data_IF_067313696656
#
_entry.id   IF_067313696656
#
_cell.length_a   1.000
_cell.length_b   1.000
_cell.length_c   1.000
_cell.angle_alpha   90.00
_cell.angle_beta   90.00
_cell.angle_gamma   90.00
#
_symmetry.space_group_name_H-M   'P 1'
#
loop_
_entity.id
_entity.type
_entity.pdbx_description
1 polymer ?
#
# COMPACT_ATOMS: atom_id res chain seq x y z
N UNK A 1 17.89 19.83 6.32
CA UNK A 1 17.04 19.92 5.35
C UNK A 1 18.39 18.90 4.36
N UNK A 2 17.43 17.34 4.74
CA UNK A 2 18.29 16.13 4.30
C UNK A 2 17.50 14.77 4.95
N UNK A 3 16.06 14.57 4.45
CA UNK A 3 15.08 13.59 5.25
C UNK A 3 14.24 12.62 3.85
N UNK A 4 14.44 13.24 2.24
CA UNK A 4 13.89 12.89 1.61
C UNK A 4 14.30 12.01 0.84
N UNK A 5 15.92 11.54 1.03
CA UNK A 5 16.75 10.21 0.03
C UNK A 5 16.16 9.24 1.22
N UNK A 6 16.20 8.87 2.60
CA UNK A 6 15.83 7.56 3.28
C UNK A 6 14.48 7.29 2.86
N UNK A 7 13.44 8.04 2.41
CA UNK A 7 11.99 7.61 2.40
C UNK A 7 12.18 6.88 1.26
N UNK A 8 12.50 7.38 0.01
CA UNK A 8 12.74 6.39 -1.52
C UNK A 8 13.53 5.43 -1.34
N UNK A 9 14.84 5.76 -1.03
CA UNK A 9 15.31 4.25 -1.10
C UNK A 9 15.26 3.05 0.25
N UNK A 10 14.29 3.28 1.18
CA UNK A 10 13.42 2.26 2.08
C UNK A 10 11.89 1.89 1.26
N UNK A 11 11.45 2.45 0.46
CA UNK A 11 10.61 1.77 0.21
C UNK A 11 10.90 1.34 -1.51
N UNK A 12 11.87 1.52 -2.20
CA UNK A 12 12.28 0.68 -3.29
C UNK A 12 12.97 -0.74 -2.60
N UNK A 13 13.77 -0.34 -1.98
CA UNK A 13 14.43 -1.42 -0.94
C UNK A 13 13.50 -2.46 -0.41
N UNK A 14 12.10 -2.17 0.38
CA UNK A 14 11.01 -3.10 1.04
C UNK A 14 10.21 -3.51 -0.58
N UNK A 15 10.43 -2.83 -1.77
CA UNK A 15 9.42 -2.33 -3.08
C UNK A 15 10.08 -4.26 -3.33
N UNK A 16 11.95 -4.05 -3.44
CA UNK A 16 12.96 -4.90 -4.30
C UNK A 16 12.86 -6.72 -3.51
N UNK A 17 12.90 -6.09 -2.00
CA UNK A 17 12.67 -7.36 -0.63
C UNK A 17 11.73 -7.88 -1.18
N UNK A 18 10.50 -7.29 -0.92
CA UNK A 18 8.58 -7.82 -0.93
C UNK A 18 8.57 -8.86 -2.25
N UNK A 19 9.29 -8.65 -3.15
CA UNK A 19 9.36 -9.39 -4.38
C UNK A 19 10.66 -10.13 -4.40
N UNK A 20 11.77 -9.99 -3.71
CA UNK A 20 12.60 -11.02 -3.75
C UNK A 20 12.09 -12.18 -2.63
N UNK A 21 11.63 -11.93 -1.48
CA UNK A 21 10.94 -12.91 -0.85
C UNK A 21 9.53 -14.00 -0.58
N UNK A 22 8.84 -13.07 -1.62
CA UNK A 22 8.02 -13.83 -2.66
C UNK A 22 8.22 -14.99 -3.04
N UNK A 23 9.26 -14.91 -3.87
CA UNK A 23 9.54 -15.94 -4.99
C UNK A 23 11.16 -17.37 -3.33
N UNK A 24 10.92 -16.73 -2.52
CA UNK A 24 11.62 -17.16 -1.53
C UNK A 24 10.44 -18.15 -0.53
N UNK A 25 9.47 -17.96 -0.70
CA UNK A 25 8.28 -18.49 0.47
C UNK A 25 8.46 -17.68 2.04
N UNK A 26 9.19 -16.71 2.31
CA UNK A 26 9.56 -16.01 3.42
C UNK A 26 8.46 -15.06 3.41
N UNK A 27 7.57 -14.74 3.44
CA UNK A 27 6.69 -13.88 3.42
C UNK A 27 6.45 -12.97 4.53
N UNK A 28 6.35 -14.36 5.67
CA UNK A 28 6.12 -13.64 7.39
C UNK A 28 7.24 -12.56 7.87
N UNK A 29 8.88 -12.85 7.20
CA UNK A 29 9.43 -11.65 7.41
C UNK A 29 9.62 -10.43 6.83
N UNK A 30 8.81 -10.80 5.49
CA UNK A 30 8.63 -9.31 5.06
C UNK A 30 7.30 -8.20 5.18
N UNK A 31 6.43 -9.21 5.90
CA UNK A 31 5.19 -8.49 6.86
C UNK A 31 5.54 -7.60 8.04
N UNK A 32 6.58 -8.35 8.74
CA UNK A 32 7.47 -7.47 9.80
C UNK A 32 8.27 -6.43 9.74
N UNK A 33 9.10 -6.83 8.94
CA UNK A 33 9.62 -5.39 8.27
C UNK A 33 8.96 -4.03 7.28
N UNK A 34 7.68 -4.63 6.59
CA UNK A 34 6.65 -3.33 6.54
C UNK A 34 6.24 -2.69 7.36
N UNK A 35 5.57 -3.67 8.51
CA UNK A 35 5.21 -3.48 9.69
C UNK A 35 6.16 -2.22 10.81
N UNK A 36 7.04 -2.79 10.58
CA UNK A 36 8.56 -1.74 11.15
C UNK A 36 8.87 -0.42 10.55
N UNK A 37 8.81 -0.37 9.14
CA UNK A 37 9.02 0.83 8.47
C UNK A 37 7.97 1.79 8.94
N UNK A 38 6.68 0.73 8.22
CA UNK A 38 5.46 1.94 8.37
C UNK A 38 5.25 2.40 10.22
N UNK A 39 6.15 1.87 11.13
CA UNK A 39 6.04 2.94 12.42
C UNK A 39 6.82 3.54 12.72
N UNK A 40 7.99 3.64 12.34
CA UNK A 40 8.71 4.64 12.09
C UNK A 40 8.39 6.04 11.22
N UNK A 41 7.72 5.50 10.35
CA UNK A 41 6.83 6.31 9.48
C UNK A 41 6.42 7.29 9.49
N UNK A 42 5.32 6.62 10.39
CA UNK A 42 4.28 6.78 10.96
C UNK A 42 4.75 7.84 12.21
N UNK A 43 5.72 7.85 12.73
CA UNK A 43 5.96 9.05 13.78
C UNK A 43 6.92 9.63 13.37
N UNK A 44 7.79 9.57 12.38
CA UNK A 44 8.36 10.62 11.59
C UNK A 44 7.88 11.55 11.05
N UNK A 45 6.96 11.28 10.03
CA UNK A 45 6.16 11.96 8.51
C UNK A 45 4.95 11.92 8.99
N UNK A 46 4.24 11.63 9.58
CA UNK A 46 3.15 11.33 10.12
C UNK A 46 2.12 10.08 9.45
N UNK A 47 0.90 9.71 9.72
CA UNK A 47 -0.15 8.75 9.22
C UNK A 47 -0.11 9.44 7.61
N UNK A 48 -0.40 10.58 7.07
CA UNK A 48 -1.22 10.92 5.80
C UNK A 48 0.00 11.33 4.86
N UNK A 49 1.46 11.11 5.29
CA UNK A 49 2.46 11.32 4.69
C UNK A 49 2.43 10.56 3.24
N UNK A 50 2.78 10.83 1.82
CA UNK A 50 2.92 10.43 0.77
C UNK A 50 3.65 8.85 1.03
N UNK A 51 4.73 9.22 1.50
CA UNK A 51 5.92 8.10 2.21
C UNK A 51 4.98 6.67 2.99
N UNK A 52 4.10 7.49 3.90
CA UNK A 52 3.80 6.01 5.03
C UNK A 52 2.86 5.36 4.24
N UNK A 53 2.07 6.75 3.20
CA UNK A 53 0.79 5.85 2.76
C UNK A 53 1.37 5.06 1.55
N UNK A 54 2.58 4.80 0.78
CA UNK A 54 3.31 3.75 0.02
C UNK A 54 3.60 2.45 0.91
N UNK A 55 4.26 2.93 2.46
CA UNK A 55 4.30 1.61 2.71
C UNK A 55 3.17 0.96 3.12
N UNK A 56 1.65 1.87 3.51
CA UNK A 56 0.66 1.18 3.67
C UNK A 56 -0.08 0.24 2.41
N UNK A 57 -0.15 0.77 1.63
CA UNK A 57 -0.38 0.29 0.10
C UNK A 57 0.18 -1.40 -0.62
N UNK A 58 1.91 -1.04 -0.12
CA UNK A 58 2.48 -2.17 -0.30
C UNK A 58 2.34 -3.52 0.54
N UNK A 59 1.57 -3.35 1.96
CA UNK A 59 1.31 -4.46 2.95
C UNK A 59 -0.19 -4.55 2.50
N UNK A 60 -1.14 -3.66 1.62
CA UNK A 60 -1.87 -4.24 0.95
C UNK A 60 -1.55 -5.47 -0.11
N UNK A 61 -0.28 -5.29 -0.75
CA UNK A 61 -0.69 -5.68 -2.21
C UNK A 61 0.44 -7.05 -1.39
N UNK A 62 1.02 -7.01 -0.06
CA UNK A 62 1.77 -8.41 0.49
C UNK A 62 0.32 -9.50 0.93
N UNK A 63 -0.74 -8.51 1.97
CA UNK A 63 -1.74 -9.46 2.10
C UNK A 63 -2.30 -10.41 0.43
N UNK A 64 -2.42 -9.09 0.00
CA UNK A 64 -3.22 -9.64 -1.51
C UNK A 64 -2.25 -11.07 -1.98
N UNK A 65 -1.19 -11.24 -1.95
CA UNK A 65 -0.27 -12.35 -2.85
C UNK A 65 -0.89 -13.42 -1.05
N UNK A 66 -0.91 -13.00 -0.53
CA UNK A 66 -1.67 -14.45 0.76
C UNK A 66 -2.44 -14.57 1.06
N UNK A 67 -2.91 -14.21 -0.17
CA UNK A 67 -4.65 -14.82 0.08
C UNK A 67 -5.53 -14.26 1.03
N UNK A 68 -4.68 -12.77 1.88
CA UNK A 68 -5.59 -12.31 2.91
C UNK A 68 -6.35 -11.24 2.47
N UNK A 69 -7.22 -11.40 1.62
CA UNK A 69 -8.00 -10.29 0.83
C UNK A 69 -8.42 -9.20 1.41
N UNK A 70 -9.33 -9.20 3.21
CA UNK A 70 -9.75 -8.58 3.91
C UNK A 70 -8.61 -7.40 4.69
N UNK A 71 -7.77 -8.23 5.02
CA UNK A 71 -6.88 -7.32 5.15
C UNK A 71 -6.15 -6.46 3.93
N UNK A 72 -5.99 -6.95 2.99
CA UNK A 72 -5.40 -5.94 2.13
C UNK A 72 -6.52 -5.19 1.59
N UNK A 73 -7.62 -5.35 1.88
CA UNK A 73 -8.69 -4.04 1.26
C UNK A 73 -8.75 -3.34 2.16
N UNK A 74 -8.23 -3.42 3.94
CA UNK A 74 -8.33 -2.37 4.57
C UNK A 74 -6.87 -1.49 4.44
N UNK A 75 -5.96 -2.06 3.75
CA UNK A 75 -4.90 -1.20 3.52
C UNK A 75 -4.75 -0.53 2.27
N UNK A 76 -5.64 -1.13 1.27
CA UNK A 76 -5.57 0.12 0.32
C UNK A 76 -7.03 0.66 0.34
N UNK A 77 -7.75 1.27 1.19
CA UNK A 77 -8.84 1.64 1.75
C UNK A 77 -8.04 2.93 2.29
N UNK A 78 -7.13 2.49 3.07
CA UNK A 78 -6.13 3.39 4.11
C UNK A 78 -5.57 4.15 3.39
N UNK A 79 -4.65 3.44 2.78
CA UNK A 79 -4.07 4.02 1.42
C UNK A 79 -4.35 5.18 0.41
N UNK A 80 -5.48 4.85 -0.56
CA UNK A 80 -6.52 5.79 -0.78
C UNK A 80 -6.97 6.82 -0.45
N UNK A 81 -7.38 6.90 0.60
CA UNK A 81 -8.28 7.95 1.70
C UNK A 81 -7.09 8.92 1.68
N UNK A 82 -5.71 8.32 2.22
CA UNK A 82 -4.71 9.13 2.73
C UNK A 82 -3.92 9.84 1.53
N UNK A 83 -3.96 9.05 0.06
CA UNK A 83 -3.61 9.66 -0.73
C UNK A 83 -4.60 10.63 -1.70
N UNK A 84 -5.73 10.77 -1.48
CA UNK A 84 -6.65 11.67 -2.07
C UNK A 84 -6.42 12.95 -1.29
N UNK A 85 -6.46 12.46 -0.03
CA UNK A 85 -6.61 13.87 1.29
C UNK A 85 -4.99 14.86 0.68
N UNK A 86 -3.54 13.90 0.29
CA UNK A 86 -2.55 14.70 0.36
C UNK A 86 -1.79 14.60 -0.92
N UNK A 87 -2.53 14.31 -2.15
CA UNK A 87 -1.80 14.22 -3.46
C UNK A 87 -2.99 14.77 -4.33
N UNK A 88 -4.16 14.53 -4.10
CA UNK A 88 -5.39 14.60 -5.00
C UNK A 88 -5.89 13.30 -5.68
N UNK A 89 -7.40 13.14 -6.46
CA UNK A 89 -8.05 11.86 -6.82
C UNK A 89 -7.34 11.55 -8.05
N UNK A 90 -6.93 12.75 -8.83
CA UNK A 90 -6.03 12.43 -10.29
C UNK A 90 -4.85 12.07 -9.86
N UNK A 91 -3.90 12.00 -8.84
CA UNK A 91 -2.62 11.85 -8.83
C UNK A 91 -2.21 10.54 -9.16
N UNK A 92 -1.20 10.06 -9.84
CA UNK A 92 -0.83 8.60 -10.39
C UNK A 92 -0.77 7.54 -9.25
N UNK A 93 0.13 8.23 -8.22
CA UNK A 93 -0.25 7.56 -7.37
C UNK A 93 -1.72 7.01 -6.19
N UNK A 94 -2.61 7.58 -6.39
CA UNK A 94 -4.06 7.50 -5.84
C UNK A 94 -4.49 6.71 -6.84
N UNK A 95 -4.12 6.56 -8.24
CA UNK A 95 -5.00 6.15 -9.36
C UNK A 95 -4.46 4.51 -9.01
N UNK A 96 -2.93 4.45 -8.95
CA UNK A 96 -2.52 3.12 -8.63
C UNK A 96 -3.51 2.14 -7.63
N UNK A 97 -3.67 2.98 -6.84
CA UNK A 97 -3.98 2.51 -5.46
C UNK A 97 -5.92 1.86 -5.80
N UNK A 98 -6.18 2.77 -6.56
CA UNK A 98 -7.70 2.72 -7.18
C UNK A 98 -7.80 1.48 -7.59
N UNK A 99 -6.68 1.23 -8.62
CA UNK A 99 -6.93 0.20 -9.60
C UNK A 99 -5.90 -1.73 -9.09
N UNK A 100 -5.42 -1.38 -7.46
CA UNK A 100 -5.22 -2.26 -6.76
C UNK A 100 -6.57 -2.82 -5.77
N UNK A 101 -7.19 -1.83 -5.48
CA UNK A 101 -8.92 -2.26 -5.14
C UNK A 101 -10.01 -2.41 -6.08
N UNK A 102 -9.51 -2.28 -7.04
CA UNK A 102 -10.61 -2.94 -8.51
C UNK A 102 -10.03 -4.23 -8.43
N UNK A 103 -8.74 -4.59 -8.61
CA UNK A 103 -8.31 -6.35 -8.33
C UNK A 103 -8.73 -6.70 -7.42
N UNK A 104 -8.54 -6.54 -6.40
CA UNK A 104 -9.21 -6.86 -4.99
C UNK A 104 -10.72 -7.32 -5.42
N UNK A 105 -11.36 -6.45 -5.43
CA UNK A 105 -13.20 -6.37 -5.84
C UNK A 105 -13.64 -7.75 -6.87
N UNK A 106 -12.45 -7.28 -7.57
CA UNK A 106 -13.16 -8.38 -8.99
C UNK A 106 -12.44 -10.18 -7.95
N UNK A 107 -11.40 -10.32 -7.50
CA UNK A 107 -11.29 -11.84 -7.03
C UNK A 107 -12.29 -11.99 -5.75
N UNK A 108 -12.86 -11.05 -5.30
CA UNK A 108 -13.68 -11.23 -4.28
C UNK A 108 -15.15 -11.48 -4.45
N UNK A 109 -15.53 -11.17 -6.11
CA UNK A 109 -16.37 -11.12 -6.67
C UNK A 109 -17.50 -9.71 -5.87
N UNK A 110 -17.41 -8.70 -6.06
CA UNK A 110 -17.90 -7.67 -5.59
C UNK A 110 -18.15 -6.30 -6.66
N UNK A 111 -18.80 -6.65 -7.59
CA UNK A 111 -19.00 -5.87 -8.88
C UNK A 111 -19.49 -4.58 -8.30
N UNK A 112 -20.14 -4.51 -7.06
CA UNK A 112 -20.90 -3.25 -6.81
C UNK A 112 -19.54 -2.03 -5.89
N UNK A 113 -18.39 -2.85 -5.22
CA UNK A 113 -17.66 -1.99 -4.93
C UNK A 113 -16.77 -1.40 -6.09
N UNK A 114 -16.85 -2.20 -7.11
CA UNK A 114 -15.70 -1.75 -8.19
C UNK A 114 -16.54 -0.21 -9.05
N UNK A 115 -17.50 -0.40 -8.98
CA UNK A 115 -18.61 0.90 -9.78
C UNK A 115 -18.50 2.42 -8.68
N UNK A 116 -19.02 1.80 -7.86
CA UNK A 116 -18.80 2.56 -6.55
C UNK A 116 -16.66 3.54 -6.70
N UNK A 117 -16.18 2.45 -7.02
CA UNK A 117 -14.83 3.46 -7.20
C UNK A 117 -14.28 4.55 -7.92
N UNK A 118 -15.15 3.86 -9.23
CA UNK A 118 -15.18 4.78 -10.48
C UNK A 118 -16.44 6.26 -10.29
N UNK A 119 -16.50 6.05 -9.50
CA UNK A 119 -18.24 7.17 -9.26
C UNK A 119 -17.42 8.20 -8.06
N UNK A 120 -16.70 8.03 -7.59
CA UNK A 120 -15.89 8.83 -6.52
C UNK A 120 -15.09 9.93 -7.49
#
# INVERSE_FOLDING_TARGET
KKVLGLGHMMTNTANNLGLLYFNQGRLGKVEEMYLLVLHGFEKTLGHNHPSTLNVVNNLGMLYANLGRLVEAEEMFLRALRGKEKALGPDHTSTLNTVNNLTIIYKRIGKKSKVQQLYAQ
#
